data_IF_711008738857
#
_entry.id   IF_711008738857
#
_cell.length_a   1.000
_cell.length_b   1.000
_cell.length_c   1.000
_cell.angle_alpha   90.00
_cell.angle_beta   90.00
_cell.angle_gamma   90.00
#
_symmetry.space_group_name_H-M   'P 1'
#
loop_
_entity.id
_entity.type
_entity.pdbx_description
1 polymer ?
#
# COMPACT_ATOMS: atom_id res chain seq x y z
N UNK A 1 16.50 9.78 36.77
CA UNK A 1 14.75 9.36 36.49
C UNK A 1 14.17 9.47 35.46
N UNK A 2 13.74 8.45 34.80
CA UNK A 2 12.96 7.63 34.18
C UNK A 2 11.73 8.22 33.59
N UNK A 3 11.26 8.81 32.76
CA UNK A 3 9.68 8.98 32.03
C UNK A 3 9.18 8.19 30.79
N UNK A 4 7.99 7.99 30.50
CA UNK A 4 7.57 7.34 29.35
C UNK A 4 7.29 8.50 28.49
N UNK A 5 8.05 8.34 27.50
CA UNK A 5 8.41 9.22 26.52
C UNK A 5 7.16 9.03 25.37
N UNK A 6 6.70 8.10 24.80
CA UNK A 6 5.38 7.34 24.17
C UNK A 6 4.61 6.11 24.15
N UNK A 7 3.32 5.90 24.48
CA UNK A 7 3.05 4.05 24.24
C UNK A 7 2.02 4.08 23.49
N UNK A 8 2.22 3.26 23.10
CA UNK A 8 0.82 2.72 21.87
C UNK A 8 0.59 0.83 22.60
N UNK A 9 -0.43 0.34 22.23
CA UNK A 9 -0.48 -1.27 22.43
C UNK A 9 -1.86 -1.38 22.03
N UNK A 10 -1.88 -2.60 21.39
CA UNK A 10 -2.94 -3.20 20.93
C UNK A 10 -2.91 -4.97 20.50
N UNK A 11 -3.63 -5.29 19.46
CA UNK A 11 -3.84 -6.37 18.61
C UNK A 11 -3.33 -6.29 17.48
N UNK A 12 -2.27 -6.84 17.08
CA UNK A 12 -1.82 -7.42 15.56
C UNK A 12 -2.63 -8.81 15.34
N UNK A 13 -2.44 -8.68 13.63
CA UNK A 13 -2.41 -9.70 12.76
C UNK A 13 -3.80 -10.98 13.25
N UNK A 14 -5.16 -9.94 13.17
CA UNK A 14 -6.14 -10.39 13.18
C UNK A 14 -7.03 -10.98 11.79
N UNK A 15 -6.67 -11.86 11.46
CA UNK A 15 -7.58 -12.48 10.22
C UNK A 15 -8.89 -12.39 10.57
N UNK A 16 -9.64 -11.30 9.64
CA UNK A 16 -11.43 -11.28 9.06
C UNK A 16 -11.59 -11.59 7.60
N UNK A 17 -12.50 -12.41 7.40
CA UNK A 17 -13.20 -13.00 6.16
C UNK A 17 -14.90 -12.27 6.53
N UNK A 18 -15.50 -11.68 5.28
CA UNK A 18 -16.66 -11.11 5.38
C UNK A 18 -17.60 -11.70 4.01
N UNK A 19 -18.28 -12.58 4.37
CA UNK A 19 -19.27 -12.75 2.76
C UNK A 19 -20.23 -11.90 2.67
N UNK A 20 -20.80 -11.21 1.40
CA UNK A 20 -21.92 -10.38 1.14
C UNK A 20 -22.89 -12.25 0.41
N UNK A 21 -23.92 -12.13 0.94
CA UNK A 21 -24.69 -13.13 -0.10
C UNK A 21 -26.04 -12.40 -0.55
N UNK A 22 -25.99 -12.16 -1.84
CA UNK A 22 -27.44 -11.52 -2.19
C UNK A 22 -28.23 -13.01 -2.41
N UNK A 23 -29.50 -13.17 -1.82
CA UNK A 23 -30.35 -14.05 -1.89
C UNK A 23 -31.08 -14.01 -3.20
N UNK A 24 -31.71 -12.64 -3.69
CA UNK A 24 -32.24 -12.57 -4.80
C UNK A 24 -31.35 -13.03 -6.02
N UNK A 25 -29.90 -13.09 -6.18
CA UNK A 25 -29.40 -12.89 -7.29
C UNK A 25 -28.31 -14.21 -7.69
N UNK A 26 -28.16 -14.95 -5.86
CA UNK A 26 -27.48 -15.71 -5.59
C UNK A 26 -25.98 -15.73 -5.49
N UNK A 27 -25.66 -14.46 -6.01
CA UNK A 27 -24.06 -13.79 -5.87
C UNK A 27 -23.83 -13.79 -4.63
N UNK A 28 -22.78 -14.40 -4.45
CA UNK A 28 -21.49 -13.96 -3.24
C UNK A 28 -20.58 -13.03 -3.66
N UNK A 29 -20.13 -12.47 -2.40
CA UNK A 29 -19.12 -11.48 -2.77
C UNK A 29 -17.75 -11.77 -1.50
N UNK A 30 -16.50 -11.69 -1.24
CA UNK A 30 -16.13 -11.99 -0.47
C UNK A 30 -14.81 -11.35 0.04
N UNK A 31 -14.75 -10.29 0.95
CA UNK A 31 -13.71 -9.67 1.73
C UNK A 31 -12.68 -10.01 2.82
N UNK A 32 -11.49 -10.52 2.44
CA UNK A 32 -10.35 -10.61 3.77
C UNK A 32 -9.46 -9.71 3.74
N UNK A 33 -9.30 -9.80 5.42
CA UNK A 33 -8.08 -8.68 5.65
C UNK A 33 -7.46 -9.28 6.63
N UNK A 34 -6.28 -8.63 6.95
CA UNK A 34 -5.52 -8.55 8.46
C UNK A 34 -5.42 -7.47 8.93
N UNK A 35 -6.13 -7.38 10.41
CA UNK A 35 -5.98 -5.98 10.87
C UNK A 35 -5.30 -5.97 12.13
N UNK A 36 -4.73 -4.44 11.98
CA UNK A 36 -3.94 -4.14 13.42
C UNK A 36 -4.64 -3.33 13.89
N UNK A 37 -4.90 -2.70 15.34
CA UNK A 37 -4.98 -1.65 15.95
C UNK A 37 -4.58 -1.66 17.37
N UNK A 38 -3.71 -0.32 17.61
CA UNK A 38 -3.10 -0.03 18.54
C UNK A 38 -3.60 1.25 19.07
N UNK A 39 -3.66 1.09 20.22
CA UNK A 39 -4.25 2.96 21.07
C UNK A 39 -3.39 3.34 21.87
N UNK A 40 -3.68 4.90 21.99
CA UNK A 40 -2.86 5.76 22.81
C UNK A 40 -3.82 6.30 23.43
N UNK A 41 -3.26 7.13 24.34
CA UNK A 41 -4.10 7.47 26.01
C UNK A 41 -3.13 7.94 26.94
N UNK A 42 -4.15 8.05 28.19
CA UNK A 42 -3.89 7.27 29.76
C UNK A 42 -3.41 6.39 30.19
N UNK A 43 -2.85 6.09 29.87
CA UNK A 43 -2.10 4.46 29.98
C UNK A 43 -1.15 4.03 30.57
N UNK A 44 -0.28 5.51 30.79
CA UNK A 44 1.21 5.50 31.63
C UNK A 44 1.31 4.43 32.75
N UNK A 45 0.79 4.35 34.05
CA UNK A 45 -0.15 3.79 34.97
C UNK A 45 0.43 2.15 35.00
N UNK A 46 -0.23 1.92 33.75
CA UNK A 46 0.06 0.72 33.46
C UNK A 46 1.42 -0.16 33.12
N UNK A 47 2.21 1.10 32.67
CA UNK A 47 3.73 0.18 32.52
C UNK A 47 4.69 1.01 33.71
N UNK A 48 4.51 1.93 34.56
CA UNK A 48 4.98 2.94 35.77
C UNK A 48 4.62 2.10 37.12
N UNK A 49 3.25 2.12 37.47
CA UNK A 49 2.36 1.36 38.48
C UNK A 49 2.23 0.14 38.24
N UNK A 50 2.06 -0.61 37.28
CA UNK A 50 1.20 -1.76 37.37
C UNK A 50 0.13 -1.82 37.29
N UNK A 51 -0.89 -0.73 36.96
CA UNK A 51 -1.69 -0.79 37.25
C UNK A 51 -2.97 -1.17 35.99
N UNK A 52 -3.50 -1.82 35.94
CA UNK A 52 -4.32 -2.65 34.81
C UNK A 52 -5.77 -2.31 34.43
N UNK A 53 -5.96 -0.91 35.31
CA UNK A 53 -7.28 -0.63 35.03
C UNK A 53 -7.55 0.47 34.47
N UNK A 54 -6.70 1.20 33.49
CA UNK A 54 -6.74 1.78 32.46
C UNK A 54 -6.30 1.17 31.03
N UNK A 55 -6.34 -0.52 31.12
CA UNK A 55 -5.84 -0.86 30.06
C UNK A 55 -7.10 -2.08 29.19
N UNK A 56 -7.82 -1.55 28.16
CA UNK A 56 -8.47 -2.34 27.46
C UNK A 56 -8.01 -3.40 26.94
N UNK A 57 -8.32 -4.79 27.58
CA UNK A 57 -7.69 -6.06 26.91
C UNK A 57 -7.37 -6.23 25.24
N UNK A 58 -6.31 -6.51 25.01
CA UNK A 58 -6.12 -6.79 23.36
C UNK A 58 -6.94 -7.77 22.98
N UNK A 59 -7.59 -8.54 23.99
CA UNK A 59 -8.53 -9.89 23.21
C UNK A 59 -10.26 -8.54 22.94
N UNK A 60 -9.94 -8.11 24.08
CA UNK A 60 -11.62 -7.13 23.75
C UNK A 60 -11.45 -6.28 22.42
N UNK A 61 -10.07 -5.96 22.28
CA UNK A 61 -10.05 -5.32 20.95
C UNK A 61 -9.97 -6.37 19.56
N UNK A 62 -9.61 -7.36 19.98
CA UNK A 62 -9.96 -8.19 18.68
C UNK A 62 -11.49 -8.79 18.85
N UNK A 63 -11.85 -8.45 19.54
CA UNK A 63 -13.58 -8.74 20.09
C UNK A 63 -14.19 -7.77 19.54
N UNK A 64 -14.11 -6.44 19.26
CA UNK A 64 -14.37 -5.26 18.96
C UNK A 64 -14.22 -5.44 17.37
N UNK A 65 -12.91 -5.97 16.87
CA UNK A 65 -12.68 -5.87 15.72
C UNK A 65 -13.99 -6.78 15.23
N UNK A 66 -14.28 -7.86 15.16
CA UNK A 66 -14.82 -8.95 14.67
C UNK A 66 -17.06 -8.40 15.14
N UNK A 67 -16.52 -8.05 16.09
CA UNK A 67 -18.08 -7.21 16.19
C UNK A 67 -18.43 -6.15 15.13
N UNK A 68 -17.41 -5.17 14.61
CA UNK A 68 -17.57 -4.15 14.40
C UNK A 68 -17.54 -4.41 12.52
N UNK A 69 -17.30 -5.66 12.35
CA UNK A 69 -16.57 -5.79 10.86
C UNK A 69 -18.10 -6.77 10.69
N UNK A 70 -19.23 -7.56 11.51
CA UNK A 70 -20.17 -7.76 11.45
C UNK A 70 -20.99 -6.55 11.19
N UNK A 71 -20.95 -5.77 12.18
CA UNK A 71 -22.10 -4.94 12.37
C UNK A 71 -22.27 -3.51 10.66
N UNK A 72 -21.02 -3.65 10.26
CA UNK A 72 -20.74 -2.56 9.37
C UNK A 72 -19.87 -3.13 7.93
N UNK A 73 -20.44 -2.45 7.13
CA UNK A 73 -19.53 -2.79 5.49
C UNK A 73 -18.16 -2.60 6.05
N UNK A 74 -17.35 -3.57 5.07
CA UNK A 74 -15.70 -3.82 5.60
C UNK A 74 -15.33 -3.12 3.85
N UNK A 75 -15.98 -2.64 3.24
CA UNK A 75 -15.67 -2.23 2.07
C UNK A 75 -15.75 -1.19 2.26
N UNK A 76 -15.17 0.31 1.54
CA UNK A 76 -13.38 0.36 1.26
C UNK A 76 -13.05 0.07 2.84
N UNK A 77 -11.85 -0.24 3.30
CA UNK A 77 -11.05 -0.55 3.95
C UNK A 77 -11.22 1.08 4.68
N UNK A 78 -11.09 1.84 4.02
CA UNK A 78 -10.63 3.49 4.98
C UNK A 78 -11.76 3.70 5.50
N UNK A 79 -12.83 3.40 5.14
CA UNK A 79 -14.30 3.80 5.90
C UNK A 79 -14.58 2.38 6.94
N UNK A 80 -14.08 1.22 6.87
CA UNK A 80 -14.44 0.15 7.68
C UNK A 80 -13.33 0.84 8.92
N UNK A 81 -12.01 0.88 9.06
CA UNK A 81 -11.05 1.15 9.32
C UNK A 81 -10.92 3.02 10.30
N UNK A 82 -12.01 4.03 9.23
CA UNK A 82 -12.24 4.91 10.32
C UNK A 82 -13.56 4.73 10.87
N UNK A 83 -14.31 3.85 10.69
CA UNK A 83 -15.25 3.53 11.84
C UNK A 83 -14.86 2.78 12.99
N UNK A 84 -13.77 1.64 12.93
CA UNK A 84 -13.15 1.11 14.00
C UNK A 84 -12.80 1.88 14.65
N UNK A 85 -12.03 2.91 14.21
CA UNK A 85 -10.71 3.73 14.95
C UNK A 85 -11.40 4.60 15.76
N UNK A 86 -13.03 5.22 15.25
CA UNK A 86 -13.84 6.24 15.76
C UNK A 86 -14.29 5.48 16.92
N UNK A 87 -14.71 3.98 16.99
CA UNK A 87 -15.36 3.48 18.23
C UNK A 87 -14.48 3.51 19.22
N UNK A 88 -12.88 3.58 19.14
CA UNK A 88 -12.26 3.26 20.60
C UNK A 88 -12.04 5.01 21.10
N UNK A 89 -11.80 5.56 20.67
CA UNK A 89 -11.82 7.29 21.22
C UNK A 89 -13.39 7.67 21.60
N UNK A 90 -14.52 7.31 21.36
CA UNK A 90 -16.11 8.07 21.48
C UNK A 90 -16.40 6.80 23.13
N UNK A 91 -15.68 5.34 22.53
CA UNK A 91 -15.99 4.53 23.64
C UNK A 91 -15.50 4.94 24.98
N UNK A 92 -14.28 4.85 24.80
CA UNK A 92 -13.32 5.08 26.06
C UNK A 92 -12.55 6.35 26.33
N UNK A 93 -12.66 6.96 27.08
CA UNK A 93 -12.78 8.51 27.88
C UNK A 93 -10.99 8.86 27.95
N UNK A 94 -10.77 7.56 28.29
CA UNK A 94 -9.26 7.56 28.41
C UNK A 94 -8.55 7.18 27.11
N UNK A 95 -8.93 6.88 25.91
CA UNK A 95 -8.18 7.11 24.81
C UNK A 95 -7.99 8.10 24.03
N UNK A 96 -7.25 8.59 23.52
CA UNK A 96 -7.00 9.71 22.69
C UNK A 96 -6.78 9.51 20.99
N UNK A 97 -6.22 8.50 20.85
CA UNK A 97 -5.63 8.00 19.58
C UNK A 97 -6.05 6.38 19.67
N UNK A 98 -6.71 6.16 18.03
CA UNK A 98 -6.43 4.35 17.42
C UNK A 98 -6.42 4.61 16.61
N UNK A 99 -5.30 3.49 16.17
CA UNK A 99 -4.34 4.07 14.79
C UNK A 99 -4.91 2.52 14.54
N UNK A 100 -5.34 2.28 13.02
CA UNK A 100 -6.30 0.87 12.61
C UNK A 100 -5.47 0.79 11.22
N UNK A 101 -4.32 -0.36 10.91
CA UNK A 101 -4.18 -1.09 10.16
C UNK A 101 -4.68 -2.24 9.18
N UNK A 102 -4.77 -1.74 8.25
CA UNK A 102 -5.71 -2.87 7.09
C UNK A 102 -5.09 -3.08 6.21
N UNK A 103 -4.53 -4.70 5.84
CA UNK A 103 -3.97 -5.33 4.76
C UNK A 103 -5.42 -6.04 3.94
N UNK A 104 -6.19 -5.76 3.11
CA UNK A 104 -6.53 -6.43 2.30
C UNK A 104 -6.80 -7.62 1.07
N UNK A 105 -6.41 -8.44 1.49
CA UNK A 105 -6.25 -9.73 0.58
C UNK A 105 -7.18 -9.86 -0.85
N UNK A 106 -6.47 -9.90 -1.79
CA UNK A 106 -7.25 -10.01 -2.80
C UNK A 106 -7.90 -11.49 -3.44
N UNK A 107 -9.40 -11.13 -4.01
CA UNK A 107 -10.03 -12.46 -4.02
C UNK A 107 -10.46 -12.29 -5.47
N UNK A 108 -10.34 -12.52 -6.32
CA UNK A 108 -10.67 -12.18 -7.40
C UNK A 108 -11.61 -13.26 -7.99
N UNK A 109 -12.93 -12.54 -8.48
CA UNK A 109 -13.90 -13.70 -9.01
C UNK A 109 -13.45 -14.55 -10.14
N UNK A 110 -13.60 -15.60 -10.48
CA UNK A 110 -13.23 -16.45 -11.55
C UNK A 110 -14.42 -16.20 -12.59
N UNK A 111 -13.97 -16.02 -13.55
CA UNK A 111 -14.58 -16.46 -15.30
C UNK A 111 -14.18 -17.59 -15.78
N UNK A 112 -15.67 -17.84 -16.08
CA UNK A 112 -15.56 -19.66 -16.41
C UNK A 112 -16.48 -19.10 -18.05
N UNK A 113 -16.35 -19.81 -18.88
CA UNK A 113 -16.84 -19.77 -19.81
C UNK A 113 -17.58 -18.54 -20.77
N UNK A 114 -16.58 -17.33 -19.93
CA UNK A 114 -16.59 -16.04 -20.51
C UNK A 114 -17.96 -15.23 -19.28
N UNK A 115 -18.26 -15.70 -18.09
CA UNK A 115 -19.35 -15.45 -17.38
C UNK A 115 -18.32 -15.61 -15.81
N UNK A 116 -18.86 -14.25 -15.02
CA UNK A 116 -18.22 -14.11 -13.41
C UNK A 116 -18.99 -15.70 -12.65
N UNK A 117 -18.25 -16.59 -12.15
CA UNK A 117 -18.94 -17.50 -11.65
C UNK A 117 -19.65 -16.38 -9.88
N UNK A 118 -20.89 -17.16 -9.62
CA UNK A 118 -21.65 -16.57 -8.40
C UNK A 118 -20.36 -16.45 -7.19
N UNK A 119 -20.04 -17.64 -6.67
CA UNK A 119 -19.21 -17.80 -5.69
C UNK A 119 -17.64 -18.28 -5.31
N UNK A 120 -17.34 -18.35 -6.52
CA UNK A 120 -15.67 -19.00 -6.74
C UNK A 120 -14.55 -17.94 -7.24
N UNK A 121 -13.59 -17.76 -6.57
CA UNK A 121 -12.70 -16.84 -6.47
C UNK A 121 -10.93 -17.20 -6.19
N UNK A 122 -10.25 -16.30 -7.28
CA UNK A 122 -8.53 -16.78 -7.17
C UNK A 122 -8.05 -15.98 -6.42
N UNK A 123 -6.58 -16.12 -5.67
CA UNK A 123 -5.87 -15.19 -5.24
C UNK A 123 -5.15 -14.69 -6.24
N UNK A 124 -4.88 -14.07 -6.65
CA UNK A 124 -3.88 -13.06 -7.69
C UNK A 124 -2.68 -12.95 -7.35
N UNK A 125 -1.62 -13.49 -6.86
CA UNK A 125 -0.39 -13.04 -6.54
C UNK A 125 -0.21 -12.26 -5.17
N UNK A 126 0.55 -11.50 -5.08
CA UNK A 126 1.46 -10.79 -3.60
C UNK A 126 0.23 -9.74 -3.49
N UNK A 127 -0.36 -9.36 -4.52
CA UNK A 127 -0.57 -7.75 -4.49
C UNK A 127 -1.99 -7.44 -3.30
N UNK A 128 -1.80 -6.21 -2.45
CA UNK A 128 -2.59 -6.33 -1.35
C UNK A 128 -3.39 -4.72 -1.84
N UNK A 129 -4.22 -4.75 -1.55
CA UNK A 129 -4.71 -3.12 -1.30
C UNK A 129 -4.31 -2.56 0.57
N UNK A 130 -4.05 -1.79 0.60
CA UNK A 130 -3.88 -1.64 2.63
C UNK A 130 -4.31 0.01 2.64
N UNK A 131 -4.54 0.07 3.88
CA UNK A 131 -4.51 1.21 4.40
C UNK A 131 -4.61 1.70 6.11
N UNK A 132 -3.72 2.52 6.47
CA UNK A 132 -3.37 2.97 7.68
C UNK A 132 -4.36 4.34 8.15
N UNK A 133 -5.28 3.82 8.79
CA UNK A 133 -6.25 5.07 9.48
C UNK A 133 -6.12 5.53 10.87
N UNK A 134 -5.72 6.83 11.07
CA UNK A 134 -5.11 7.34 12.66
C UNK A 134 -6.40 8.79 12.82
N UNK A 135 -6.93 7.69 13.75
CA UNK A 135 -8.41 8.92 14.38
C UNK A 135 -7.41 9.02 15.58
N UNK A 136 -7.45 10.37 15.96
CA UNK A 136 -7.15 11.04 16.76
C UNK A 136 -8.32 12.21 17.57
N UNK A 137 -8.59 12.08 18.62
CA UNK A 137 -9.21 12.93 19.29
C UNK A 137 -9.14 14.06 19.30
N UNK A 138 -10.18 14.97 19.27
CA UNK A 138 -9.67 16.66 19.26
C UNK A 138 -8.99 17.10 17.57
N UNK A 139 -8.41 16.06 16.59
CA UNK A 139 -7.67 16.43 15.27
C UNK A 139 -8.43 15.96 14.09
N UNK A 140 -9.18 14.79 14.55
CA UNK A 140 -9.72 14.11 13.06
C UNK A 140 -9.43 12.78 12.80
N UNK A 141 -9.32 12.38 11.57
CA UNK A 141 -9.00 11.31 10.82
C UNK A 141 -7.93 11.72 9.64
N UNK A 142 -6.83 10.82 9.76
CA UNK A 142 -5.58 10.90 9.08
C UNK A 142 -5.65 9.71 8.04
N UNK A 143 -6.11 9.56 6.46
CA UNK A 143 -6.18 7.84 5.74
C UNK A 143 -4.60 8.22 5.06
N UNK A 144 -3.79 7.11 5.24
CA UNK A 144 -3.18 6.40 4.06
C UNK A 144 -3.75 5.23 3.48
N UNK A 145 -3.83 5.31 2.00
CA UNK A 145 -4.06 4.03 1.06
C UNK A 145 -2.80 3.21 0.66
N UNK A 146 -2.80 2.23 -0.03
CA UNK A 146 -1.53 2.14 -0.41
C UNK A 146 -1.50 0.73 -1.22
N UNK A 147 -0.95 0.55 -2.08
CA UNK A 147 -0.90 -0.78 -2.90
C UNK A 147 0.67 -1.38 -2.62
N UNK A 148 0.60 -2.55 -2.39
CA UNK A 148 2.22 -3.27 -2.41
C UNK A 148 2.04 -4.70 -2.55
N UNK A 149 2.74 -5.09 -3.27
CA UNK A 149 3.47 -6.63 -3.33
C UNK A 149 2.51 -6.46 -5.03
N UNK A 150 2.62 -5.69 -5.82
CA UNK A 150 1.87 -4.94 -7.03
C UNK A 150 3.92 -5.34 -7.90
N UNK A 151 4.27 -7.07 -8.41
CA UNK A 151 4.94 -6.88 -9.11
C UNK A 151 5.25 -6.64 -10.64
N UNK A 152 6.13 -6.02 -11.30
CA UNK A 152 5.91 -6.28 -12.75
C UNK A 152 7.10 -6.48 -13.67
N UNK A 153 7.25 -6.29 -14.40
CA UNK A 153 8.50 -6.37 -15.70
C UNK A 153 8.36 -5.98 -17.35
N UNK A 154 8.86 -5.06 -17.29
CA UNK A 154 9.16 -4.69 -19.00
C UNK A 154 10.25 -5.03 -19.72
N UNK A 155 10.50 -5.59 -20.39
CA UNK A 155 11.44 -6.79 -21.00
C UNK A 155 12.87 -5.62 -22.32
N UNK A 156 11.91 -4.01 -22.59
CA UNK A 156 12.56 -3.00 -23.40
C UNK A 156 11.69 -1.61 -22.57
N UNK A 157 12.34 -1.09 -23.34
CA UNK A 157 11.51 0.58 -23.03
C UNK A 157 12.29 0.79 -21.93
N UNK A 158 12.81 1.07 -21.42
CA UNK A 158 13.81 1.49 -20.24
C UNK A 158 15.47 1.78 -20.54
N UNK A 159 15.70 2.27 -19.97
CA UNK A 159 16.82 3.32 -20.27
C UNK A 159 17.74 3.74 -19.38
N UNK A 160 18.97 3.62 -18.79
CA UNK A 160 19.90 4.36 -17.85
C UNK A 160 21.49 4.48 -18.25
N UNK A 161 21.12 6.31 -18.49
CA UNK A 161 22.66 6.90 -19.01
C UNK A 161 22.58 8.39 -18.22
N UNK A 162 23.88 8.86 -18.75
CA UNK A 162 24.02 10.52 -17.99
C UNK A 162 24.28 10.36 -16.40
N UNK A 163 24.42 9.50 -15.52
CA UNK A 163 24.47 9.61 -14.24
C UNK A 163 25.76 9.53 -13.92
N UNK A 164 26.34 10.24 -12.78
CA UNK A 164 27.64 10.68 -12.63
C UNK A 164 28.36 9.77 -12.48
N UNK A 165 29.69 10.01 -13.39
CA UNK A 165 31.17 9.32 -12.95
C UNK A 165 32.29 9.94 -12.59
N UNK A 166 32.57 9.37 -11.33
CA UNK A 166 33.83 9.03 -10.41
C UNK A 166 34.62 7.78 -10.26
N UNK A 167 35.65 7.87 -9.85
CA UNK A 167 36.42 7.03 -9.66
C UNK A 167 35.73 5.59 -8.78
N UNK A 168 34.67 5.53 -8.59
CA UNK A 168 33.82 4.48 -8.18
C UNK A 168 32.77 3.84 -8.65
N UNK A 169 32.84 4.40 -10.22
CA UNK A 169 31.76 3.78 -11.03
C UNK A 169 32.21 2.96 -12.12
N UNK A 170 31.64 1.79 -11.64
CA UNK A 170 32.05 0.67 -12.72
C UNK A 170 30.75 0.28 -13.86
N UNK A 171 29.72 0.51 -13.67
CA UNK A 171 28.67 0.48 -14.27
C UNK A 171 28.47 0.83 -15.69
N UNK A 172 27.94 0.17 -16.68
CA UNK A 172 27.96 1.09 -18.20
C UNK A 172 26.52 1.82 -17.89
N UNK A 173 26.93 2.87 -19.07
CA UNK A 173 25.35 3.06 -19.46
C UNK A 173 24.86 2.46 -20.46
N UNK A 174 23.47 1.79 -20.69
CA UNK A 174 22.61 1.52 -21.22
C UNK A 174 21.11 2.12 -21.72
N UNK A 175 21.23 1.86 -22.86
CA UNK A 175 20.09 3.10 -23.88
C UNK A 175 18.96 1.99 -23.63
N UNK A 176 19.15 0.34 -23.84
CA UNK A 176 17.78 -0.76 -23.51
C UNK A 176 17.85 -1.60 -22.58
N UNK A 177 17.58 -1.63 -21.72
CA UNK A 177 17.28 -3.20 -20.93
C UNK A 177 15.92 -3.10 -19.97
N UNK A 178 16.17 -4.43 -19.27
CA UNK A 178 14.86 -5.04 -18.50
C UNK A 178 15.06 -4.22 -17.36
N UNK A 179 13.60 -3.95 -17.17
CA UNK A 179 13.20 -3.57 -15.62
C UNK A 179 11.84 -4.03 -15.22
N UNK A 180 12.51 -4.40 -13.80
CA UNK A 180 11.26 -5.02 -13.11
C UNK A 180 11.14 -4.24 -11.23
N UNK A 181 9.90 -4.70 -10.85
CA UNK A 181 9.79 -3.46 -9.81
C UNK A 181 8.81 -4.56 -8.86
N UNK A 182 9.07 -4.02 -7.52
CA UNK A 182 7.31 -4.87 -6.81
C UNK A 182 7.23 -3.21 -6.23
N UNK A 183 5.70 -2.89 -6.77
CA UNK A 183 5.68 -1.45 -6.86
C UNK A 183 4.72 -1.59 -4.96
N UNK A 184 5.33 -0.87 -4.57
CA UNK A 184 4.92 0.23 -3.08
C UNK A 184 4.55 1.25 -3.35
N UNK A 185 3.15 1.67 -3.26
CA UNK A 185 2.66 2.96 -3.67
C UNK A 185 1.77 3.29 -2.77
N UNK A 186 1.47 4.68 -2.37
CA UNK A 186 0.59 5.05 -1.16
C UNK A 186 0.44 6.53 -1.81
N UNK A 187 -0.42 7.28 -0.96
CA UNK A 187 -1.74 8.19 -0.94
C UNK A 187 -2.22 8.75 -0.02
N UNK A 188 -1.65 9.90 0.56
CA UNK A 188 -2.27 10.93 1.67
C UNK A 188 -3.59 11.51 1.20
N UNK A 189 -4.54 10.78 2.20
CA UNK A 189 -5.56 11.82 2.10
C UNK A 189 -5.33 13.10 2.61
N UNK A 190 -6.32 14.67 2.44
CA UNK A 190 -6.53 15.38 3.00
C UNK A 190 -6.84 14.68 4.51
N UNK A 191 -6.78 15.64 5.66
CA UNK A 191 -7.26 15.75 6.84
C UNK A 191 -8.52 15.30 6.75
N UNK A 192 -9.07 14.16 7.34
CA UNK A 192 -11.11 14.31 7.29
C UNK A 192 -11.26 15.10 8.48
N UNK A 193 -12.39 15.62 8.91
CA UNK A 193 -12.64 15.85 10.50
C UNK A 193 -13.14 15.10 11.17
N UNK A 194 -13.54 14.04 10.84
CA UNK A 194 -14.33 12.84 11.58
C UNK A 194 -15.02 11.92 10.53
N UNK A 195 -15.56 10.96 11.41
CA UNK A 195 -16.48 9.60 10.79
C UNK A 195 -17.95 10.18 9.29
N UNK A 196 -18.46 11.55 9.77
CA UNK A 196 -19.26 11.86 8.68
C UNK A 196 -18.70 12.88 7.97
N UNK A 197 -17.59 13.17 7.75
CA UNK A 197 -17.06 13.84 6.52
C UNK A 197 -16.07 12.25 5.64
N UNK A 198 -16.05 11.51 6.41
CA UNK A 198 -15.39 10.62 5.50
C UNK A 198 -16.17 9.77 4.73
N UNK A 199 -17.44 9.63 5.57
CA UNK A 199 -18.82 8.99 4.95
C UNK A 199 -18.84 9.24 3.67
N UNK A 200 -19.43 10.79 3.77
CA UNK A 200 -19.82 11.46 2.79
C UNK A 200 -18.87 11.93 1.91
N UNK A 201 -17.26 10.92 1.61
CA UNK A 201 -16.39 10.70 0.37
C UNK A 201 -15.93 9.06 -0.16
N UNK A 202 -16.70 8.16 0.87
CA UNK A 202 -16.61 6.46 0.74
C UNK A 202 -16.28 6.41 -0.53
N UNK A 203 -17.31 6.51 -1.60
CA UNK A 203 -17.49 6.14 -2.92
C UNK A 203 -15.88 6.71 -3.45
N UNK A 204 -14.96 7.38 -2.98
CA UNK A 204 -13.95 8.10 -3.85
C UNK A 204 -12.97 6.94 -3.53
N UNK A 205 -12.77 6.19 -2.58
CA UNK A 205 -11.93 5.53 -1.88
C UNK A 205 -11.57 4.49 -3.03
N UNK A 206 -12.92 3.75 -3.35
CA UNK A 206 -12.85 2.63 -3.90
C UNK A 206 -11.71 3.15 -5.87
N UNK A 207 -12.18 4.29 -6.31
CA UNK A 207 -12.29 4.90 -7.28
C UNK A 207 -10.21 5.45 -7.47
N UNK A 208 -10.16 5.67 -6.38
CA UNK A 208 -8.85 6.16 -6.61
C UNK A 208 -7.82 5.02 -6.23
N UNK A 209 -8.10 4.05 -5.70
CA UNK A 209 -7.29 2.47 -5.72
C UNK A 209 -7.11 2.32 -6.90
N UNK A 210 -8.08 1.99 -7.88
CA UNK A 210 -8.57 1.80 -9.23
C UNK A 210 -7.62 2.34 -10.34
N UNK A 211 -7.68 3.92 -10.01
CA UNK A 211 -7.25 5.23 -10.74
C UNK A 211 -5.60 4.90 -10.66
N UNK A 212 -5.11 4.80 -9.26
CA UNK A 212 -3.66 4.90 -8.99
C UNK A 212 -3.31 3.23 -9.72
N UNK A 213 -4.04 2.53 -9.21
CA UNK A 213 -3.74 0.75 -10.08
C UNK A 213 -3.87 0.98 -11.84
N UNK A 214 -4.08 1.80 -12.14
CA UNK A 214 -4.62 1.73 -13.55
C UNK A 214 -3.13 2.50 -14.30
N UNK A 215 -2.81 3.78 -13.80
CA UNK A 215 -2.09 4.35 -14.03
C UNK A 215 -0.80 4.34 -13.28
N UNK A 216 -0.67 3.52 -12.43
CA UNK A 216 0.91 2.75 -12.67
C UNK A 216 1.09 1.51 -13.57
N UNK A 217 0.12 0.86 -13.61
CA UNK A 217 0.56 -0.20 -14.93
C UNK A 217 0.22 0.41 -16.06
N UNK A 218 -0.28 1.67 -16.85
CA UNK A 218 -0.13 2.20 -17.88
C UNK A 218 0.97 2.65 -18.42
N UNK A 219 1.53 3.69 -17.39
CA UNK A 219 2.81 4.30 -17.47
C UNK A 219 3.69 3.70 -16.78
N UNK A 220 4.02 3.05 -16.02
CA UNK A 220 5.15 1.60 -16.49
C UNK A 220 5.04 0.95 -17.85
N UNK A 221 4.06 0.34 -18.31
CA UNK A 221 3.83 -0.43 -19.53
C UNK A 221 4.51 0.86 -20.91
N UNK A 222 3.71 1.71 -20.65
CA UNK A 222 3.50 2.79 -22.16
C UNK A 222 5.44 3.90 -21.82
N UNK A 223 5.79 4.22 -20.57
CA UNK A 223 6.39 5.26 -20.56
C UNK A 223 7.92 4.77 -21.11
N UNK A 224 8.90 5.16 -22.07
CA UNK A 224 9.91 5.00 -22.51
C UNK A 224 10.84 5.84 -21.11
N UNK A 225 11.22 4.48 -20.31
CA UNK A 225 11.78 5.11 -19.14
C UNK A 225 13.14 5.28 -19.15
N UNK A 226 13.24 7.03 -18.72
CA UNK A 226 14.60 7.10 -18.53
C UNK A 226 15.37 6.76 -17.38
N UNK A 227 14.63 6.61 -16.08
CA UNK A 227 14.88 6.29 -14.91
C UNK A 227 14.00 5.69 -14.16
N UNK A 228 13.50 4.88 -12.85
CA UNK A 228 13.26 4.98 -12.09
C UNK A 228 12.36 5.88 -11.44
N UNK A 229 13.13 6.89 -10.92
CA UNK A 229 12.82 8.36 -10.67
C UNK A 229 11.52 9.23 -11.54
N UNK A 230 12.27 9.21 -12.88
CA UNK A 230 11.27 10.29 -13.90
C UNK A 230 9.92 9.28 -14.12
N UNK A 231 10.19 7.75 -13.82
CA UNK A 231 8.75 7.14 -14.46
C UNK A 231 7.89 7.37 -12.79
N UNK A 232 8.40 6.85 -12.21
CA UNK A 232 7.71 7.01 -10.60
C UNK A 232 7.22 8.47 -10.09
N UNK A 233 8.06 9.91 -10.75
CA UNK A 233 7.42 10.83 -10.55
C UNK A 233 5.96 10.78 -11.33
N UNK A 234 5.98 10.87 -12.63
CA UNK A 234 5.15 10.71 -13.50
C UNK A 234 3.59 9.83 -13.40
N UNK A 235 4.02 8.77 -12.69
CA UNK A 235 2.69 8.50 -11.64
C UNK A 235 2.12 9.47 -10.66
N UNK A 236 3.33 9.58 -9.99
CA UNK A 236 2.51 10.68 -8.83
C UNK A 236 1.89 11.94 -8.72
N UNK A 237 2.35 12.24 -10.45
CA UNK A 237 1.78 13.79 -10.62
C UNK A 237 0.27 13.52 -11.47
N UNK A 238 0.03 12.10 -11.94
CA UNK A 238 -1.40 11.51 -12.92
C UNK A 238 -1.97 11.36 -11.72
N UNK A 239 -1.62 10.75 -10.93
CA UNK A 239 -2.67 10.26 -9.49
C UNK A 239 -2.99 11.80 -8.83
N UNK A 240 -2.07 12.78 -8.67
CA UNK A 240 -3.03 13.55 -8.00
C UNK A 240 -3.63 14.40 -8.93
N UNK A 241 -3.60 14.42 -10.26
CA UNK A 241 -4.10 15.41 -11.09
C UNK A 241 -5.67 14.53 -10.83
N UNK A 242 -5.63 13.28 -11.03
CA UNK A 242 -7.04 12.13 -10.92
C UNK A 242 -7.82 12.19 -9.55
N UNK A 243 -7.15 12.63 -8.67
CA UNK A 243 -7.81 12.20 -7.58
C UNK A 243 -7.78 13.67 -6.39
N UNK A 244 -8.70 14.64 -6.72
CA UNK A 244 -8.40 15.93 -5.78
C UNK A 244 -8.29 15.98 -4.67
N UNK A 245 -8.73 14.59 -3.90
CA UNK A 245 -8.63 14.84 -2.63
C UNK A 245 -7.72 14.25 -1.72
N UNK A 246 -6.61 14.17 -2.38
CA UNK A 246 -5.05 13.23 -2.76
C UNK A 246 -4.19 15.18 -1.95
N UNK A 247 -3.43 15.01 -0.66
CA UNK A 247 -2.40 15.71 -0.26
C UNK A 247 -1.12 15.29 -1.47
N UNK A 248 -0.48 13.96 -1.03
CA UNK A 248 0.62 13.62 -1.43
C UNK A 248 0.46 12.21 -1.88
N UNK A 249 1.45 11.97 -3.11
CA UNK A 249 1.56 10.21 -3.53
C UNK A 249 3.18 9.80 -3.18
N UNK A 250 3.53 9.07 -2.52
CA UNK A 250 4.50 8.20 -2.54
C UNK A 250 4.74 7.11 -3.31
N UNK A 251 6.06 6.91 -4.18
CA UNK A 251 6.24 5.75 -4.08
C UNK A 251 7.51 4.83 -3.67
N UNK A 252 7.67 3.69 -3.47
CA UNK A 252 8.98 2.74 -3.43
C UNK A 252 8.97 2.04 -4.00
N UNK A 253 10.14 1.90 -5.37
CA UNK A 253 10.45 1.22 -5.90
C UNK A 253 12.09 0.50 -5.82
N UNK A 254 12.27 -1.05 -5.71
CA UNK A 254 12.95 -2.06 -5.97
C UNK A 254 13.31 -2.08 -7.15
N UNK A 255 14.45 -1.72 -7.87
CA UNK A 255 15.41 -2.37 -9.12
C UNK A 255 15.40 -3.53 -8.64
N UNK A 256 14.88 -4.32 -9.29
CA UNK A 256 14.85 -6.07 -9.83
C UNK A 256 15.57 -6.14 -10.76
N UNK A 257 16.70 -6.62 -10.34
CA UNK A 257 18.31 -6.63 -11.47
C UNK A 257 18.40 -8.34 -12.40
N UNK A 258 18.53 -7.82 -13.71
CA UNK A 258 18.54 -8.90 -14.77
C UNK A 258 19.70 -8.63 -15.48
N UNK A 259 20.76 -9.06 -14.55
CA UNK A 259 21.91 -9.06 -15.77
C UNK A 259 22.41 -9.76 -17.01
N UNK A 260 22.51 -9.15 -18.00
CA UNK A 260 22.86 -10.10 -18.88
C UNK A 260 24.19 -10.78 -18.54
N UNK A 261 24.70 -12.12 -19.34
CA UNK A 261 25.59 -13.52 -18.96
C UNK A 261 26.31 -13.17 -20.14
N UNK A 262 27.38 -13.12 -20.15
CA UNK A 262 28.46 -12.77 -20.81
C UNK A 262 28.92 -14.54 -21.61
N UNK A 263 28.14 -15.26 -22.43
CA UNK A 263 28.72 -16.48 -22.96
C UNK A 263 29.76 -16.40 -24.43
N UNK A 264 30.45 -15.21 -24.47
CA UNK A 264 31.27 -16.01 -25.25
C UNK A 264 32.50 -16.33 -25.47
N UNK A 265 32.44 -16.89 -24.08
CA UNK A 265 33.94 -17.96 -23.92
C UNK A 265 33.50 -19.52 -24.12
N UNK A 266 32.12 -19.73 -24.52
CA UNK A 266 31.71 -21.28 -24.50
C UNK A 266 31.19 -20.96 -26.30
N UNK A 267 32.53 -21.39 -26.77
CA UNK A 267 32.51 -21.49 -28.50
C UNK A 267 31.81 -20.07 -28.86
N UNK A 268 31.99 -19.05 -28.60
CA UNK A 268 31.81 -17.43 -29.65
C UNK A 268 30.17 -17.21 -29.42
N UNK A 269 29.55 -17.80 -28.22
CA UNK A 269 28.28 -17.31 -28.15
C UNK A 269 27.80 -16.02 -27.95
N UNK A 270 26.94 -15.43 -28.29
CA UNK A 270 27.08 -14.13 -28.25
C UNK A 270 25.71 -13.93 -27.47
N UNK A 271 25.63 -13.43 -26.12
CA UNK A 271 24.13 -13.30 -25.67
C UNK A 271 24.33 -11.92 -25.06
N UNK A 272 24.95 -10.93 -25.35
CA UNK A 272 24.97 -9.32 -24.77
C UNK A 272 24.48 -8.29 -25.41
N UNK A 273 24.40 -7.08 -24.91
CA UNK A 273 23.74 -5.86 -25.97
C UNK A 273 22.22 -6.57 -26.54
N UNK A 274 22.42 -6.14 -28.14
CA UNK A 274 21.51 -6.60 -28.80
C UNK A 274 21.13 -7.75 -29.43
N UNK A 275 22.48 -9.25 -28.67
CA UNK A 275 21.88 -10.71 -28.69
C UNK A 275 21.77 -10.84 -27.55
N UNK A 276 21.09 -10.14 -26.28
CA UNK A 276 21.12 -10.69 -25.17
C UNK A 276 19.40 -11.48 -25.15
N UNK A 277 19.75 -12.48 -24.78
CA UNK A 277 18.14 -13.51 -24.59
C UNK A 277 17.82 -14.14 -23.45
N UNK A 278 19.24 -14.89 -23.05
CA UNK A 278 19.22 -15.26 -21.50
C UNK A 278 19.53 -13.83 -20.14
N UNK A 279 19.37 -13.88 -19.89
CA UNK A 279 19.38 -13.14 -18.26
C UNK A 279 19.72 -13.93 -16.82
N UNK A 280 20.25 -13.29 -16.36
CA UNK A 280 20.38 -14.07 -14.31
C UNK A 280 19.55 -12.91 -13.80
N UNK A 281 18.34 -13.50 -13.42
CA UNK A 281 17.76 -12.71 -12.30
C UNK A 281 18.61 -12.60 -11.25
N UNK A 282 18.43 -11.01 -10.39
CA UNK A 282 19.44 -10.79 -8.88
C UNK A 282 18.18 -10.86 -7.97
N UNK A 283 18.70 -11.83 -6.95
CA UNK A 283 17.88 -11.90 -5.39
C UNK A 283 18.26 -10.69 -4.67
N UNK A 284 19.37 -10.43 -4.73
CA UNK A 284 20.21 -9.64 -4.03
C UNK A 284 21.48 -9.15 -4.65
N UNK A 285 21.91 -7.42 -4.59
CA UNK A 285 21.28 -6.71 -4.22
C UNK A 285 20.68 -6.10 -4.49
N UNK A 286 19.65 -5.04 -4.31
CA UNK A 286 19.16 -4.28 -5.11
C UNK A 286 19.09 -2.45 -4.73
N UNK A 287 18.44 -2.21 -6.33
CA UNK A 287 18.86 -0.41 -5.65
C UNK A 287 16.96 -0.11 -5.42
N UNK A 288 16.54 0.78 -4.38
CA UNK A 288 15.64 1.32 -3.69
C UNK A 288 15.56 3.13 -3.92
N UNK A 289 14.69 3.33 -4.95
CA UNK A 289 13.98 4.46 -5.28
C UNK A 289 13.23 5.12 -4.45
N UNK A 290 13.05 5.99 -3.72
CA UNK A 290 11.99 6.48 -2.98
C UNK A 290 11.59 8.25 -3.44
N UNK A 291 9.94 8.49 -4.21
CA UNK A 291 9.97 9.67 -4.27
C UNK A 291 8.43 9.67 -3.27
N UNK A 292 8.06 11.67 -2.55
CA UNK A 292 6.83 12.31 -2.40
C UNK A 292 5.86 13.19 -3.10
N UNK A 293 5.53 12.90 -4.21
CA UNK A 293 4.97 14.23 -4.84
C UNK A 293 3.91 15.10 -4.15
N UNK A 294 3.73 15.81 -3.74
CA UNK A 294 2.67 16.92 -3.35
C UNK A 294 2.47 17.73 -4.65
N UNK A 295 1.42 18.84 -4.05
CA UNK A 295 0.87 19.77 -4.69
C UNK A 295 1.57 20.64 -4.74
N UNK A 296 2.06 21.93 -6.32
CA UNK A 296 2.67 22.99 -6.43
C UNK A 296 1.77 23.89 -5.18
N UNK A 297 2.93 24.30 -4.37
CA UNK A 297 2.67 25.27 -3.05
C UNK A 297 2.91 24.95 -2.19
N UNK A 298 2.78 23.31 -2.03
CA UNK A 298 3.74 22.67 -0.60
C UNK A 298 4.77 22.84 -0.59
N UNK A 299 5.93 22.95 -0.03
CA UNK A 299 6.96 23.31 0.74
C UNK A 299 7.83 22.04 0.00
N UNK A 300 8.35 21.48 -0.81
CA UNK A 300 8.84 19.99 -0.46
C UNK A 300 10.09 20.18 0.49
N UNK A 301 9.94 18.89 1.10
CA UNK A 301 11.14 18.61 2.07
C UNK A 301 11.99 18.02 1.67
N UNK A 302 12.58 18.79 0.80
CA UNK A 302 13.98 18.01 0.13
C UNK A 302 15.18 18.10 0.92
#
# INVERSE_FOLDING_TARGET
>A
MSALAAARYGKDNVRVCKVHRDEKTGIQTVVEMTVCVLLEGDIETSYTKADNSVVVATDSIKNTIFITAKQNPVDPPELFGSILGTHFIEKYSHIHAAHVNIVTHRWVRLDIDGKPHPHSFIKPGSETRNVQVDVIEGKGIEINSSIKGLTVLKSTGSQFWGFVRDEYTTLKETWDRLLSTDVAANWQWRLFTGLADVKMHSEKFNAAWEAARAITLKTFAEDNSASVQATMYKMGEQILAAVPLLDTVGYALPNIHFFEVDLSWHKGIKNTGKDAEVYAPQSNPNGLIKCTVGRAGQKAKL
#
